data_IF_344166307849
#
_entry.id   IF_344166307849
#
_cell.length_a   1.000
_cell.length_b   1.000
_cell.length_c   1.000
_cell.angle_alpha   90.00
_cell.angle_beta   90.00
_cell.angle_gamma   90.00
#
_symmetry.space_group_name_H-M   'P 1'
#
loop_
_entity.id
_entity.type
_entity.pdbx_description
1 polymer ?
#
# COMPACT_ATOMS: atom_id res chain seq x y z
N UNK A 1 -0.52 -22.75 -9.49
CA UNK A 1 0.61 -21.11 -9.21
C UNK A 1 0.14 -20.38 -8.14
N UNK A 2 1.31 -19.60 -7.41
CA UNK A 2 0.98 -18.49 -6.51
C UNK A 2 1.46 -17.53 -7.37
N UNK A 3 0.53 -16.01 -7.29
CA UNK A 3 1.06 -15.02 -7.75
C UNK A 3 0.98 -13.81 -7.12
N UNK A 4 1.90 -13.12 -6.67
CA UNK A 4 2.29 -11.81 -6.50
C UNK A 4 2.17 -10.64 -7.77
N UNK A 5 0.89 -9.81 -6.88
CA UNK A 5 0.92 -9.17 -8.25
C UNK A 5 0.79 -7.52 -8.07
N UNK A 6 1.55 -6.90 -8.66
CA UNK A 6 1.37 -5.47 -8.01
C UNK A 6 1.06 -4.63 -8.76
N UNK A 7 0.37 -3.61 -8.70
CA UNK A 7 -0.16 -2.47 -9.06
C UNK A 7 0.03 -1.24 -8.45
N UNK A 8 0.23 -0.50 -9.24
CA UNK A 8 0.59 1.27 -8.84
C UNK A 8 -0.42 2.17 -8.52
N UNK A 9 -0.38 3.16 -7.86
CA UNK A 9 -2.11 4.06 -7.75
C UNK A 9 -2.24 4.51 -8.94
N UNK A 10 -1.03 4.90 -9.96
CA UNK A 10 -2.39 5.30 -11.36
C UNK A 10 -3.17 4.35 -11.90
N UNK A 11 -2.72 3.02 -12.04
CA UNK A 11 -3.36 1.88 -12.83
C UNK A 11 -4.39 1.84 -12.03
N UNK A 12 -5.09 2.10 -10.45
CA UNK A 12 -5.95 2.21 -9.55
C UNK A 12 -6.74 3.14 -10.40
N UNK A 13 -6.35 4.53 -10.73
CA UNK A 13 -7.22 5.79 -10.85
C UNK A 13 -7.86 5.47 -12.29
N UNK A 14 -7.07 4.79 -13.15
CA UNK A 14 -7.57 5.15 -14.72
C UNK A 14 -7.67 3.73 -15.38
N UNK A 15 -7.55 2.43 -14.41
CA UNK A 15 -8.17 1.28 -15.11
C UNK A 15 -8.74 0.30 -13.91
N UNK A 16 -9.08 0.38 -13.08
CA UNK A 16 -9.52 -0.43 -11.70
C UNK A 16 -10.80 -1.66 -12.51
N UNK A 17 -11.25 -1.41 -13.36
CA UNK A 17 -12.46 -2.27 -13.75
C UNK A 17 -11.84 -3.84 -14.66
N UNK A 18 -10.70 -2.97 -15.61
CA UNK A 18 -9.95 -4.00 -16.36
C UNK A 18 -9.02 -4.62 -15.55
N UNK A 19 -8.38 -4.38 -14.46
CA UNK A 19 -7.67 -4.85 -13.64
C UNK A 19 -8.45 -5.75 -12.73
N UNK A 20 -9.66 -5.37 -11.99
CA UNK A 20 -10.37 -6.42 -10.99
C UNK A 20 -10.46 -7.66 -12.53
N UNK A 21 -11.20 -7.29 -13.74
CA UNK A 21 -11.72 -7.89 -14.52
C UNK A 21 -10.15 -9.19 -14.72
N UNK A 22 -9.19 -8.43 -15.01
CA UNK A 22 -8.11 -9.46 -14.80
C UNK A 22 -7.80 -10.29 -13.47
N UNK A 23 -7.60 -9.73 -12.23
CA UNK A 23 -7.53 -10.64 -11.13
C UNK A 23 -8.77 -11.40 -11.17
N UNK A 24 -9.81 -11.27 -11.58
CA UNK A 24 -11.30 -12.34 -11.47
C UNK A 24 -11.03 -13.42 -12.17
N UNK A 25 -10.58 -13.38 -13.43
CA UNK A 25 -10.07 -14.30 -14.52
C UNK A 25 -9.32 -15.46 -14.21
N UNK A 26 -8.01 -14.61 -14.07
CA UNK A 26 -6.89 -15.13 -13.38
C UNK A 26 -7.11 -15.98 -11.85
N UNK A 27 -7.86 -15.68 -10.96
CA UNK A 27 -7.67 -16.33 -9.77
C UNK A 27 -8.44 -17.27 -9.99
N UNK A 28 -8.71 -17.73 -10.92
CA UNK A 28 -9.88 -18.92 -11.56
C UNK A 28 -8.75 -20.58 -11.35
N UNK A 29 -7.39 -19.86 -11.51
CA UNK A 29 -6.02 -20.99 -11.92
C UNK A 29 -4.99 -20.91 -11.12
N UNK A 30 -4.85 -19.54 -10.60
CA UNK A 30 -4.20 -19.22 -9.30
C UNK A 30 -4.35 -18.73 -7.91
N UNK A 31 -3.68 -19.09 -6.79
CA UNK A 31 -3.93 -17.99 -5.67
C UNK A 31 -3.33 -17.24 -5.87
N UNK A 32 -3.95 -15.82 -5.66
CA UNK A 32 -3.53 -14.42 -5.95
C UNK A 32 -3.16 -13.55 -4.28
N UNK A 33 -1.98 -13.28 -3.94
CA UNK A 33 -1.67 -12.46 -3.80
C UNK A 33 -1.63 -10.47 -3.80
N UNK A 34 -2.84 -9.83 -4.30
CA UNK A 34 -2.21 -8.43 -4.92
C UNK A 34 -1.92 -7.19 -3.57
N UNK A 35 -1.00 -6.91 -4.26
CA UNK A 35 -0.41 -5.81 -3.32
C UNK A 35 -0.94 -4.68 -4.17
N UNK A 36 -1.51 -3.60 -3.32
CA UNK A 36 -1.65 -2.24 -4.04
C UNK A 36 -1.17 -1.12 -3.91
N UNK A 37 -1.32 0.27 -4.48
CA UNK A 37 -0.44 1.35 -4.19
C UNK A 37 -1.77 2.52 -3.87
N UNK A 38 -1.70 3.89 -4.00
CA UNK A 38 -2.27 4.83 -4.05
C UNK A 38 -1.74 5.98 -3.52
N UNK A 39 -0.15 6.60 -3.63
CA UNK A 39 -0.09 7.87 -3.06
C UNK A 39 -0.39 9.07 -3.71
N UNK A 40 -1.36 9.07 -4.98
CA UNK A 40 -1.82 9.91 -5.85
C UNK A 40 -3.04 10.62 -4.99
N UNK A 41 -3.69 9.32 -4.38
CA UNK A 41 -5.13 9.62 -4.18
C UNK A 41 -4.72 9.57 -2.53
N UNK A 42 -3.68 9.16 -1.78
CA UNK A 42 -3.56 9.89 -0.27
C UNK A 42 -3.22 11.25 -0.53
N UNK A 43 -2.27 11.90 -1.33
CA UNK A 43 -1.77 13.16 -1.33
C UNK A 43 -3.36 14.12 -1.28
N UNK A 44 -4.30 13.36 -2.52
CA UNK A 44 -6.10 14.21 -2.78
C UNK A 44 -6.39 14.47 -1.39
N UNK A 45 -6.75 13.30 -1.13
CA UNK A 45 -7.41 13.38 0.94
C UNK A 45 -6.53 14.21 1.61
N UNK A 46 -5.28 13.76 1.34
CA UNK A 46 -4.64 14.65 2.88
C UNK A 46 -4.65 16.21 2.59
N UNK A 47 -4.64 16.88 1.02
CA UNK A 47 -5.18 18.12 1.26
C UNK A 47 -6.62 18.64 1.55
N UNK A 48 -7.54 17.48 1.07
CA UNK A 48 -9.06 17.58 1.15
C UNK A 48 -9.43 17.72 2.96
N UNK A 49 -8.63 16.85 3.83
CA UNK A 49 -8.62 17.38 4.62
C UNK A 49 -7.54 17.89 5.71
N UNK A 50 -6.77 19.33 5.17
CA UNK A 50 -6.39 20.01 5.92
C UNK A 50 -4.97 19.73 5.87
N UNK A 51 -4.32 18.58 5.43
CA UNK A 51 -3.17 17.91 6.00
C UNK A 51 -2.36 18.13 4.62
N UNK A 52 -1.30 18.93 4.81
CA UNK A 52 -0.36 19.32 3.60
C UNK A 52 0.67 18.04 2.94
N UNK A 53 0.59 17.58 2.44
CA UNK A 53 1.74 16.13 1.88
C UNK A 53 2.95 16.74 1.77
N UNK A 54 3.95 16.48 2.77
CA UNK A 54 5.32 16.92 2.42
C UNK A 54 6.70 15.46 1.71
N UNK A 55 7.14 15.79 0.59
CA UNK A 55 8.16 14.78 0.21
C UNK A 55 9.80 15.45 0.59
N UNK A 56 10.48 14.44 0.65
CA UNK A 56 11.69 14.47 0.74
C UNK A 56 12.62 13.85 -0.82
N UNK A 57 13.66 14.60 -0.73
CA UNK A 57 14.63 13.62 -1.82
C UNK A 57 15.82 13.14 -0.75
N UNK A 58 15.95 12.04 -1.40
CA UNK A 58 17.18 11.32 -0.67
C UNK A 58 18.82 11.67 -1.32
N UNK A 59 19.66 10.76 -0.88
CA UNK A 59 20.81 11.26 -2.02
C UNK A 59 21.30 10.32 -2.99
N UNK A 60 20.48 9.60 -3.01
CA UNK A 60 19.77 8.86 -4.35
C UNK A 60 18.90 9.09 -5.46
N UNK A 61 18.69 10.47 -5.29
CA UNK A 61 17.89 11.58 -5.81
C UNK A 61 15.88 10.50 -5.81
N UNK A 62 16.12 9.56 -4.77
CA UNK A 62 14.32 9.33 -4.61
C UNK A 62 13.31 9.60 -3.89
N UNK A 63 12.92 10.75 -4.46
CA UNK A 63 11.36 11.35 -3.92
C UNK A 63 10.93 10.12 -3.29
N UNK A 64 10.43 11.07 -1.59
CA UNK A 64 9.47 10.04 -0.92
C UNK A 64 8.83 10.68 -0.30
N UNK A 65 7.75 10.26 0.40
CA UNK A 65 6.22 10.92 1.07
C UNK A 65 7.30 11.25 2.61
N UNK A 66 7.20 12.57 3.03
CA UNK A 66 7.65 12.18 4.07
C UNK A 66 5.91 12.57 5.50
N UNK A 67 6.07 11.23 5.74
CA UNK A 67 4.87 11.01 6.72
C UNK A 67 4.97 11.02 8.39
N UNK A 68 4.45 12.04 8.68
CA UNK A 68 4.09 12.65 10.04
C UNK A 68 2.88 11.76 10.62
N UNK A 69 3.06 12.02 11.61
CA UNK A 69 1.46 11.54 12.74
C UNK A 69 0.76 11.76 11.88
N UNK A 70 0.35 13.09 11.36
CA UNK A 70 -1.35 13.30 10.93
C UNK A 70 -1.59 12.73 9.55
N UNK A 71 -0.25 13.01 8.79
CA UNK A 71 -0.10 11.95 7.39
C UNK A 71 -0.34 10.63 7.86
N UNK A 72 0.36 10.33 8.74
CA UNK A 72 -0.01 8.58 8.99
C UNK A 72 -1.33 8.21 8.91
N UNK A 73 -2.24 9.32 9.38
CA UNK A 73 -3.65 9.03 9.88
C UNK A 73 -4.67 8.75 8.36
N UNK A 74 -4.38 10.16 7.83
CA UNK A 74 -4.89 9.96 6.38
C UNK A 74 -4.46 8.69 5.49
N UNK A 75 -2.98 8.58 5.59
CA UNK A 75 -2.28 7.59 4.67
C UNK A 75 -2.98 6.14 5.14
N UNK A 76 -2.98 5.88 6.39
CA UNK A 76 -3.89 4.28 6.79
C UNK A 76 -5.42 4.38 6.46
N UNK A 77 -6.01 5.77 6.54
CA UNK A 77 -7.63 5.92 6.36
C UNK A 77 -7.71 5.78 4.49
N UNK A 78 -7.15 6.04 3.76
CA UNK A 78 -7.26 5.74 2.01
C UNK A 78 -6.05 4.51 1.92
N UNK A 79 -5.35 4.30 2.19
CA UNK A 79 -5.38 3.07 2.04
C UNK A 79 -5.33 1.83 2.15
N UNK A 80 -5.80 1.77 3.60
CA UNK A 80 -6.56 0.42 4.20
C UNK A 80 -8.14 0.42 4.19
N UNK A 81 -8.31 1.54 4.14
CA UNK A 81 -10.02 1.96 4.11
C UNK A 81 -10.24 2.20 2.80
N UNK A 82 -10.26 3.48 1.78
CA UNK A 82 -10.79 3.11 0.75
C UNK A 82 -9.93 2.49 -0.24
N UNK A 83 -9.28 2.70 -0.48
CA UNK A 83 -8.61 2.26 -2.13
C UNK A 83 -8.72 0.62 -1.68
N UNK A 84 -8.14 -0.02 -0.73
CA UNK A 84 -8.01 -1.46 -0.63
C UNK A 84 -9.63 -2.11 -0.33
N UNK A 85 -10.68 -1.64 0.51
CA UNK A 85 -12.15 -1.91 0.53
C UNK A 85 -12.66 -1.50 -0.89
N UNK A 86 -12.31 -0.86 -1.47
CA UNK A 86 -13.08 -0.38 -2.98
C UNK A 86 -12.56 -1.63 -4.09
N UNK A 87 -10.98 -1.82 -4.03
CA UNK A 87 -10.73 -3.07 -4.37
C UNK A 87 -11.73 -4.47 -4.14
N UNK A 88 -11.74 -4.75 -2.97
CA UNK A 88 -12.45 -5.64 -2.49
C UNK A 88 -13.65 -5.90 -3.06
N UNK A 89 -14.61 -4.67 -2.47
CA UNK A 89 -15.82 -4.67 -2.79
C UNK A 89 -16.10 -4.93 -4.42
N UNK A 90 -15.11 -4.34 -5.30
CA UNK A 90 -15.08 -4.55 -7.07
C UNK A 90 -14.39 -6.33 -7.46
N UNK A 91 -13.67 -6.82 -6.07
CA UNK A 91 -13.64 -8.42 -6.69
C UNK A 91 -14.99 -8.91 -5.98
N UNK A 92 -15.64 -8.63 -4.61
CA UNK A 92 -16.70 -9.60 -5.00
C UNK A 92 -18.00 -9.48 -5.72
N UNK A 93 -17.81 -8.20 -6.43
CA UNK A 93 -19.17 -8.23 -7.71
C UNK A 93 -18.64 -9.44 -8.98
N UNK A 94 -17.43 -9.93 -8.73
CA UNK A 94 -17.21 -10.70 -9.52
C UNK A 94 -16.77 -12.19 -9.37
N UNK A 95 -17.49 -12.46 -8.23
CA UNK A 95 -17.89 -13.19 -7.52
C UNK A 95 -16.63 -14.26 -7.19
N UNK A 96 -15.02 -13.31 -6.71
CA UNK A 96 -14.09 -13.88 -6.08
C UNK A 96 -14.04 -13.45 -4.87
N UNK A 97 -13.71 -14.66 -3.96
CA UNK A 97 -13.85 -14.46 -2.31
C UNK A 97 -12.23 -13.75 -2.30
N UNK A 98 -12.35 -12.38 -2.21
CA UNK A 98 -11.45 -11.63 -1.70
C UNK A 98 -11.28 -11.13 -0.49
N UNK A 99 -10.61 -10.82 0.21
CA UNK A 99 -10.36 -10.57 2.08
C UNK A 99 -8.89 -9.10 1.62
N UNK A 100 -9.27 -8.36 2.45
CA UNK A 100 -8.83 -6.65 2.21
C UNK A 100 -7.68 -6.83 3.52
N UNK A 101 -6.55 -6.83 3.58
CA UNK A 101 -5.73 -6.66 4.97
C UNK A 101 -4.53 -5.64 4.57
N UNK A 102 -3.92 -4.69 5.66
CA UNK A 102 -2.96 -4.12 6.26
C UNK A 102 -1.67 -4.60 6.53
N UNK A 103 -0.65 -4.02 6.82
CA UNK A 103 0.20 -4.90 7.82
C UNK A 103 0.10 -4.63 9.23
N UNK A 104 -0.68 -3.80 9.64
CA UNK A 104 -1.31 -4.25 11.12
C UNK A 104 -2.72 -5.58 11.27
N UNK A 105 -2.63 -6.15 10.32
CA UNK A 105 -3.71 -6.84 10.43
C UNK A 105 -3.35 -8.24 10.93
N UNK A 106 -3.26 -9.08 12.09
CA UNK A 106 -2.38 -10.52 12.41
C UNK A 106 -1.28 -9.74 12.39
N UNK A 107 -0.26 -8.72 12.84
CA UNK A 107 1.11 -8.58 11.90
C UNK A 107 2.03 -8.95 10.78
N UNK A 108 0.09 -9.31 9.69
CA UNK A 108 0.67 -9.31 8.15
C UNK A 108 2.04 -9.15 7.27
N UNK A 109 2.46 -7.57 8.10
CA UNK A 109 3.37 -7.29 7.75
C UNK A 109 4.36 -6.28 8.85
N UNK A 110 5.56 -6.66 9.37
CA UNK A 110 6.17 -6.07 10.09
C UNK A 110 7.49 -5.21 9.94
N UNK A 111 7.69 -4.17 10.34
CA UNK A 111 8.57 -3.36 9.39
C UNK A 111 9.35 -2.33 10.45
N UNK A 112 10.21 -2.36 10.45
CA UNK A 112 11.52 -1.77 11.24
C UNK A 112 11.44 0.01 10.85
N UNK A 113 10.54 0.77 11.91
CA UNK A 113 10.97 2.44 11.51
C UNK A 113 12.28 3.30 11.34
N UNK A 114 12.53 3.70 10.49
CA UNK A 114 13.44 4.69 10.46
C UNK A 114 13.80 5.70 11.25
N UNK A 115 14.27 5.87 12.20
CA UNK A 115 14.61 7.05 13.17
C UNK A 115 15.22 7.86 12.55
N UNK A 116 15.79 7.98 11.79
CA UNK A 116 16.54 9.35 10.94
C UNK A 116 16.75 8.87 9.84
N UNK A 117 16.21 10.05 9.02
CA UNK A 117 16.44 9.81 7.46
C UNK A 117 17.17 11.07 6.87
N UNK A 118 18.24 10.92 5.73
CA UNK A 118 19.17 11.49 5.00
C UNK A 118 18.36 12.08 3.55
N UNK A 119 18.49 13.66 3.71
CA UNK A 119 17.33 14.11 2.53
C UNK A 119 18.90 15.09 2.05
N UNK A 120 18.58 15.93 0.61
CA UNK A 120 19.08 16.64 0.03
C UNK A 120 17.97 17.43 0.12
N UNK A 121 18.46 18.89 0.81
CA UNK A 121 17.85 20.26 0.93
C UNK A 121 17.56 21.15 -0.54
N UNK A 122 16.86 22.21 -0.86
CA UNK A 122 16.70 22.93 -1.47
C UNK A 122 17.74 23.20 -2.21
N UNK A 123 19.38 23.60 -1.52
CA UNK A 123 20.13 24.16 -1.86
C UNK A 123 21.64 22.54 -2.30
N UNK A 124 20.66 21.52 -2.46
CA UNK A 124 21.82 20.41 -2.42
C UNK A 124 22.80 19.39 -1.39
N UNK A 125 22.31 20.24 -0.45
CA UNK A 125 23.19 19.82 0.58
C UNK A 125 22.21 18.48 1.70
N UNK A 126 22.97 17.57 2.40
CA UNK A 126 23.03 16.12 2.68
C UNK A 126 22.79 16.75 4.38
N UNK A 127 21.37 16.33 4.38
CA UNK A 127 21.10 16.92 6.03
C UNK A 127 20.02 15.63 6.94
N UNK A 128 20.46 15.34 8.04
CA UNK A 128 19.57 14.07 8.87
C UNK A 128 18.77 15.10 9.53
N UNK A 129 17.20 14.29 9.34
CA UNK A 129 16.05 14.76 9.75
C UNK A 129 15.70 13.80 10.46
N UNK A 130 14.55 13.54 11.37
CA UNK A 130 13.49 12.47 12.00
C UNK A 130 13.10 11.75 10.98
N UNK A 131 12.92 10.32 10.64
CA UNK A 131 12.45 9.52 9.71
C UNK A 131 10.75 9.13 9.60
N UNK A 132 10.01 10.18 10.18
CA UNK A 132 8.47 9.94 10.43
C UNK A 132 8.25 8.60 10.24
N UNK A 133 7.07 8.06 10.33
CA UNK A 133 6.58 6.99 10.25
C UNK A 133 7.18 5.84 8.94
N UNK A 134 8.18 6.12 8.41
CA UNK A 134 8.25 5.15 7.44
C UNK A 134 9.59 4.30 7.72
N UNK A 135 9.48 2.84 6.91
CA UNK A 135 10.27 2.33 7.52
C UNK A 135 10.59 0.81 6.65
N UNK A 136 11.28 -0.35 6.45
CA UNK A 136 11.18 -0.86 6.07
C UNK A 136 10.95 -2.50 6.59
N UNK A 137 9.98 -3.57 5.84
CA UNK A 137 9.40 -4.33 6.02
C UNK A 137 11.04 -5.65 6.58
N UNK A 138 10.31 -6.15 7.34
CA UNK A 138 11.83 -7.01 8.28
C UNK A 138 11.16 -8.57 8.19
N UNK A 139 9.76 -8.60 8.45
CA UNK A 139 9.34 -9.76 8.50
C UNK A 139 7.75 -10.10 8.22
N UNK A 140 7.43 -10.84 7.44
CA UNK A 140 5.98 -11.31 7.18
C UNK A 140 5.01 -12.44 7.76
N UNK A 141 3.69 -12.22 8.12
CA UNK A 141 3.21 -13.27 8.69
C UNK A 141 2.90 -14.37 7.31
N UNK A 142 3.42 -15.15 7.08
CA UNK A 142 3.38 -16.19 5.60
C UNK A 142 2.66 -16.94 6.11
N UNK A 143 2.13 -17.85 7.44
CA UNK A 143 1.01 -18.82 8.12
C UNK A 143 0.00 -17.99 7.61
N UNK A 144 -0.33 -16.70 8.19
CA UNK A 144 -1.37 -16.02 7.78
C UNK A 144 -1.65 -16.27 6.25
N UNK A 145 -1.03 -15.38 5.49
CA UNK A 145 -1.04 -15.43 4.10
C UNK A 145 -1.66 -16.86 3.53
N UNK A 146 -0.53 -18.00 3.89
CA UNK A 146 -1.03 -19.17 3.19
C UNK A 146 -1.82 -19.93 3.95
N UNK A 147 -2.19 -19.60 5.42
CA UNK A 147 -4.11 -19.80 5.58
C UNK A 147 -5.06 -19.72 4.92
N UNK A 148 -5.28 -18.30 4.22
CA UNK A 148 -6.43 -17.41 3.70
C UNK A 148 -6.10 -18.04 2.24
N UNK A 149 -5.05 -17.91 1.60
CA UNK A 149 -4.72 -18.68 0.28
C UNK A 149 -5.59 -19.91 0.56
N UNK A 150 -5.36 -21.25 0.86
CA UNK A 150 -5.61 -22.67 1.43
C UNK A 150 -6.76 -22.65 1.18
N UNK A 151 -7.62 -21.27 1.78
CA UNK A 151 -8.95 -21.40 2.05
C UNK A 151 -9.78 -20.26 1.13
N UNK A 152 -8.88 -20.61 -0.45
CA UNK A 152 -9.76 -19.78 -1.09
C UNK A 152 -9.69 -18.16 -1.57
N UNK A 153 -9.07 -17.31 -0.52
CA UNK A 153 -9.41 -16.45 -0.68
C UNK A 153 -8.14 -15.52 -1.51
N UNK A 154 -8.55 -14.59 -2.25
CA UNK A 154 -7.76 -13.58 -3.00
C UNK A 154 -7.50 -12.87 -2.00
N UNK A 155 -6.37 -12.22 -1.28
CA UNK A 155 -5.89 -12.09 -0.60
C UNK A 155 -5.47 -9.93 -1.46
N UNK A 156 -6.03 -9.17 -1.14
CA UNK A 156 -5.75 -7.88 -1.44
C UNK A 156 -4.93 -7.00 0.00
N UNK A 157 -3.33 -6.60 0.01
CA UNK A 157 -2.72 -6.23 0.45
C UNK A 157 -2.52 -4.89 0.43
N UNK A 158 -2.58 -3.97 1.62
CA UNK A 158 -2.51 -2.59 1.77
C UNK A 158 -0.87 -2.38 2.40
N UNK A 159 0.11 -1.64 1.77
CA UNK A 159 1.31 -1.31 2.31
C UNK A 159 1.43 -0.58 4.09
#
# INVERSE_FOLDING_TARGET
MRLVVKAGGRVLDRNLENLLDSLAKHSKEHEIVFVHGGGDIVTEYSRKLGVEPKFVISPSGVRSRYTDERELEVYVMVMAGKINKEIVSGLLRREVKAIGLSGADGKLLYAKRKERIIIVDERGRKRFIPGGYTGKIIDVNVNLIMTLLNNGYLLVVAP
#
